data_IF_447451911441
#
_entry.id   IF_447451911441
#
_cell.length_a   1.000
_cell.length_b   1.000
_cell.length_c   1.000
_cell.angle_alpha   90.00
_cell.angle_beta   90.00
_cell.angle_gamma   90.00
#
_symmetry.space_group_name_H-M   'P 1'
#
loop_
_entity.id
_entity.type
_entity.pdbx_description
1 polymer ?
#
# COMPACT_ATOMS: atom_id res chain seq x y z
N UNK A 1 1.11 10.98 -5.69
CA UNK A 1 0.67 9.63 -6.19
C UNK A 1 0.94 8.95 -4.99
N UNK A 2 0.11 7.44 -4.84
CA UNK A 2 0.31 6.46 -3.96
C UNK A 2 0.61 5.28 -4.88
N UNK A 3 1.52 4.18 -4.68
CA UNK A 3 1.70 2.82 -5.61
C UNK A 3 1.95 1.99 -4.84
N UNK A 4 2.05 1.00 -5.49
CA UNK A 4 2.23 -0.71 -4.65
C UNK A 4 3.36 -1.55 -5.56
N UNK A 5 3.68 -2.13 -5.17
CA UNK A 5 4.82 -3.38 -5.69
C UNK A 5 4.96 -4.43 -4.96
N UNK A 6 5.13 -5.50 -5.79
CA UNK A 6 5.49 -7.19 -5.09
C UNK A 6 6.77 -7.82 -5.79
N UNK A 7 7.08 -8.60 -5.11
CA UNK A 7 8.22 -9.64 -6.03
C UNK A 7 7.82 -9.84 -7.31
N UNK A 8 6.83 -10.02 -8.29
CA UNK A 8 6.16 -9.82 -9.14
C UNK A 8 6.05 -8.47 -10.85
N UNK A 9 6.39 -7.60 -9.97
CA UNK A 9 6.63 -6.41 -10.35
C UNK A 9 6.00 -5.15 -9.71
N UNK A 10 6.19 -4.17 -10.70
CA UNK A 10 4.90 -3.38 -9.71
C UNK A 10 3.61 -3.46 -10.04
N UNK A 11 2.98 -2.76 -9.23
CA UNK A 11 1.11 -2.65 -8.80
C UNK A 11 0.62 -1.68 -9.44
N UNK A 12 -0.26 -1.08 -8.92
CA UNK A 12 -1.03 -0.03 -9.24
C UNK A 12 -0.58 1.78 -8.72
N UNK A 13 -0.19 2.26 -9.74
CA UNK A 13 0.12 3.62 -9.50
C UNK A 13 -1.27 4.71 -9.74
N UNK A 14 -1.69 5.58 -8.28
CA UNK A 14 -2.85 6.21 -8.61
C UNK A 14 -2.54 7.89 -7.95
N UNK A 15 -2.92 8.61 -8.94
CA UNK A 15 -2.46 9.93 -8.75
C UNK A 15 -3.46 10.64 -7.65
N UNK A 16 -2.87 11.03 -6.57
CA UNK A 16 -4.25 11.67 -5.31
C UNK A 16 -4.20 13.27 -5.78
N UNK A 17 -4.91 13.31 -5.85
CA UNK A 17 -5.47 15.21 -6.37
C UNK A 17 -5.71 15.28 -4.82
N UNK A 18 -5.09 16.27 -4.20
CA UNK A 18 -5.13 17.09 -2.58
C UNK A 18 -4.16 16.14 -2.34
N UNK A 19 -4.78 16.28 -0.68
CA UNK A 19 -4.33 15.37 0.61
C UNK A 19 -4.20 14.21 0.99
N UNK A 20 -3.25 13.40 0.84
CA UNK A 20 -2.93 12.27 1.48
C UNK A 20 -3.89 12.11 2.91
N UNK A 21 -4.76 11.55 3.24
CA UNK A 21 -5.60 11.60 4.70
C UNK A 21 -6.06 9.63 4.25
N UNK A 22 -6.30 9.25 6.00
CA UNK A 22 -6.95 8.07 5.90
C UNK A 22 -7.83 7.87 5.22
N UNK A 23 -8.94 8.64 4.93
CA UNK A 23 -10.19 8.45 3.77
C UNK A 23 -9.92 7.75 2.52
N UNK A 24 -8.75 8.89 1.62
CA UNK A 24 -8.34 8.66 0.46
C UNK A 24 -7.64 7.52 0.76
N UNK A 25 -6.92 6.91 1.39
CA UNK A 25 -5.89 5.77 1.65
C UNK A 25 -7.21 4.84 1.73
N UNK A 26 -8.45 4.77 2.59
CA UNK A 26 -9.11 3.66 2.62
C UNK A 26 -9.50 3.28 1.24
N UNK A 27 -10.20 4.48 0.49
CA UNK A 27 -10.68 4.09 -1.10
C UNK A 27 -9.46 4.02 -1.86
N UNK A 28 -8.43 4.16 -1.90
CA UNK A 28 -7.59 3.78 -2.61
C UNK A 28 -7.33 2.12 -2.31
N UNK A 29 -7.58 1.20 -1.00
CA UNK A 29 -7.54 0.15 -0.62
C UNK A 29 -8.38 -0.82 -1.24
N UNK A 30 -10.05 0.03 -1.12
CA UNK A 30 -11.69 -0.93 -1.27
C UNK A 30 -10.88 -0.80 -3.12
N UNK A 31 -11.28 0.01 -3.94
CA UNK A 31 -10.72 0.63 -5.26
C UNK A 31 -10.12 0.09 -5.94
N UNK A 32 -8.99 -0.16 -5.35
CA UNK A 32 -7.67 -0.62 -6.50
C UNK A 32 -6.94 -1.42 -5.99
N UNK A 33 -6.41 -1.69 -4.65
CA UNK A 33 -5.57 -2.41 -4.15
C UNK A 33 -6.24 -3.98 -4.19
N UNK A 34 -7.14 -3.69 -3.19
CA UNK A 34 -8.05 -5.06 -2.94
C UNK A 34 -8.47 -5.96 -4.14
N UNK A 35 -8.87 -5.06 -5.24
CA UNK A 35 -9.55 -5.81 -6.37
C UNK A 35 -8.38 -6.04 -7.10
N UNK A 36 -7.45 -5.67 -7.12
CA UNK A 36 -5.64 -5.73 -7.73
C UNK A 36 -5.21 -7.10 -7.26
N UNK A 37 -5.18 -7.07 -5.79
CA UNK A 37 -5.13 -8.60 -4.98
C UNK A 37 -5.53 -9.82 -5.45
N UNK A 38 -7.01 -9.67 -5.44
CA UNK A 38 -8.47 -10.50 -5.60
C UNK A 38 -8.31 -11.09 -7.09
N UNK A 39 -8.31 -10.07 -7.93
CA UNK A 39 -8.89 -10.38 -9.24
C UNK A 39 -7.43 -10.64 -10.11
N UNK A 40 -6.61 -9.91 -9.65
CA UNK A 40 -4.93 -9.65 -10.12
C UNK A 40 -4.20 -11.31 -9.99
N UNK A 41 -2.69 -11.15 -10.24
CA UNK A 41 -1.82 -11.86 -10.57
C UNK A 41 -1.70 -12.99 -9.44
N UNK A 42 -2.42 -12.89 -8.02
CA UNK A 42 -2.03 -13.34 -6.91
C UNK A 42 -3.05 -14.81 -6.53
N UNK A 43 -2.20 -15.61 -6.02
CA UNK A 43 -2.84 -16.91 -5.33
C UNK A 43 -3.74 -16.39 -4.33
N UNK A 44 -4.77 -16.82 -3.83
CA UNK A 44 -5.24 -16.50 -2.46
C UNK A 44 -4.47 -16.48 -1.32
N UNK A 45 -4.29 -15.64 -0.48
CA UNK A 45 -3.27 -16.18 0.69
C UNK A 45 -1.92 -15.86 0.38
N UNK A 46 -1.43 -15.52 -0.51
CA UNK A 46 0.02 -16.03 -1.07
C UNK A 46 0.70 -14.19 -0.74
N UNK A 47 -0.12 -13.16 -0.31
CA UNK A 47 0.11 -11.96 0.17
C UNK A 47 0.04 -11.37 1.18
N UNK A 48 0.86 -10.25 2.10
CA UNK A 48 1.41 -9.50 3.04
C UNK A 48 0.86 -8.01 2.57
N UNK A 49 0.07 -6.92 3.16
CA UNK A 49 0.38 -5.65 2.71
C UNK A 49 1.24 -5.43 4.25
N UNK A 50 1.89 -4.87 2.90
CA UNK A 50 3.30 -4.35 3.96
C UNK A 50 3.23 -2.33 3.30
N UNK A 51 2.85 -1.55 4.41
CA UNK A 51 2.87 -0.53 4.57
C UNK A 51 3.63 0.42 5.69
N UNK A 52 4.27 1.48 5.80
CA UNK A 52 4.46 2.20 7.20
C UNK A 52 3.45 2.32 8.20
N UNK A 53 4.02 2.32 9.41
CA UNK A 53 3.48 3.32 10.61
C UNK A 53 3.11 4.43 10.17
N UNK A 54 2.56 4.90 9.27
CA UNK A 54 2.47 6.51 9.46
C UNK A 54 1.06 6.89 10.21
N UNK A 55 0.48 8.18 10.69
CA UNK A 55 -1.31 8.03 11.17
C UNK A 55 -1.80 8.11 10.00
N UNK A 56 -1.74 7.96 8.92
CA UNK A 56 -2.76 8.00 8.01
C UNK A 56 -2.98 5.89 7.67
N UNK A 57 -1.99 5.24 7.67
CA UNK A 57 -2.02 4.05 7.36
C UNK A 57 -2.94 3.38 8.64
N UNK A 58 -2.46 3.57 9.78
CA UNK A 58 -2.61 3.15 11.54
C UNK A 58 -4.02 4.13 11.77
N UNK A 59 -4.75 4.69 11.39
CA UNK A 59 -5.85 5.19 11.30
C UNK A 59 -6.72 4.02 11.43
N UNK A 60 -7.92 4.22 12.69
CA UNK A 60 -8.90 3.03 12.91
C UNK A 60 -10.02 2.51 11.81
N UNK A 61 -9.87 3.46 11.26
CA UNK A 61 -10.85 3.51 9.89
C UNK A 61 -10.07 2.75 8.76
N UNK A 62 -8.52 2.66 8.92
CA UNK A 62 -7.87 1.65 7.92
C UNK A 62 -7.49 0.45 8.26
N UNK A 63 -7.90 0.21 9.84
CA UNK A 63 -7.83 -1.00 10.05
C UNK A 63 -8.83 -1.87 10.41
N UNK A 64 -10.01 -1.19 10.21
CA UNK A 64 -11.20 -1.58 10.60
C UNK A 64 -11.50 -2.31 8.88
N UNK A 65 -11.41 -1.27 7.72
CA UNK A 65 -11.44 -1.53 6.35
C UNK A 65 -10.48 -2.66 5.66
N UNK A 66 -9.44 -3.20 6.44
CA UNK A 66 -8.37 -4.04 6.18
C UNK A 66 -8.42 -5.42 6.60
N UNK A 67 -9.14 -5.16 8.24
CA UNK A 67 -9.75 -6.36 9.20
C UNK A 67 -11.14 -7.24 8.00
N UNK A 68 -12.44 -6.32 7.44
CA UNK A 68 -13.37 -6.15 7.07
C UNK A 68 -12.97 -7.03 5.48
N UNK A 69 -12.02 -6.87 4.95
CA UNK A 69 -11.65 -7.43 3.81
C UNK A 69 -10.57 -8.53 3.65
N UNK A 70 -10.60 -8.67 4.77
CA UNK A 70 -9.54 -9.68 5.04
C UNK A 70 -8.07 -9.68 4.42
N UNK A 71 -7.74 -8.39 4.76
CA UNK A 71 -6.35 -8.11 4.21
C UNK A 71 -5.27 -8.51 5.55
N UNK A 72 -4.84 -9.64 5.06
CA UNK A 72 -3.48 -9.57 6.39
C UNK A 72 -2.64 -8.59 6.18
N UNK A 73 -1.81 -8.30 7.17
CA UNK A 73 -1.05 -6.84 6.73
C UNK A 73 0.58 -7.38 7.55
N UNK A 74 1.39 -7.24 6.99
CA UNK A 74 2.98 -7.76 7.68
C UNK A 74 3.08 -6.50 8.98
N UNK A 75 4.03 -7.03 10.18
CA UNK A 75 4.10 -6.24 10.87
C UNK A 75 5.40 -5.11 11.11
N UNK A 76 5.37 -4.02 10.66
CA UNK A 76 6.41 -3.16 10.47
C UNK A 76 6.81 -2.29 11.68
N UNK A 77 8.12 -2.23 11.86
CA UNK A 77 8.65 -1.65 12.98
C UNK A 77 8.17 0.05 12.73
N UNK A 78 8.46 0.58 13.93
CA UNK A 78 8.29 2.12 13.96
C UNK A 78 9.35 2.96 13.38
N UNK A 79 10.38 2.65 12.78
CA UNK A 79 11.95 3.21 12.59
C UNK A 79 12.31 2.71 11.74
N UNK A 80 11.95 2.77 10.87
CA UNK A 80 12.44 1.73 9.38
C UNK A 80 12.21 2.11 7.99
N UNK A 81 12.62 3.72 7.26
CA UNK A 81 12.48 4.30 5.67
C UNK A 81 13.67 3.52 5.04
N UNK A 82 14.95 3.04 5.33
CA UNK A 82 15.48 1.97 4.60
C UNK A 82 15.12 0.38 4.79
N UNK A 83 13.97 -0.18 5.04
CA UNK A 83 13.56 -1.54 5.24
C UNK A 83 12.19 -1.23 4.27
N UNK A 84 11.80 0.07 3.47
CA UNK A 84 10.40 -0.38 2.66
C UNK A 84 11.15 -0.45 1.36
N UNK A 85 11.01 -1.33 0.52
CA UNK A 85 11.51 -1.51 -1.08
C UNK A 85 11.01 -0.98 -2.12
N UNK A 86 9.75 -0.09 -1.60
CA UNK A 86 9.32 1.15 -2.67
C UNK A 86 10.00 1.87 -2.53
N UNK A 87 10.72 2.61 -1.48
CA UNK A 87 11.35 3.73 -1.30
C UNK A 87 12.28 3.62 -2.15
N UNK A 88 12.75 2.94 -2.38
CA UNK A 88 14.20 2.44 -3.50
C UNK A 88 13.83 2.90 -4.93
N UNK A 89 12.70 2.64 -5.18
CA UNK A 89 12.05 2.43 -6.30
C UNK A 89 11.59 4.50 -6.67
N UNK A 90 11.36 4.32 -5.67
CA UNK A 90 10.96 6.46 -5.68
C UNK A 90 12.12 6.98 -5.80
N UNK A 91 13.58 6.57 -4.92
CA UNK A 91 14.71 7.44 -5.28
C UNK A 91 15.15 7.45 -6.46
N UNK A 92 14.97 5.99 -6.93
CA UNK A 92 15.66 5.85 -8.69
C UNK A 92 14.59 6.72 -9.22
N UNK A 93 13.25 6.60 -9.30
CA UNK A 93 12.36 7.61 -10.01
C UNK A 93 12.50 9.14 -10.06
N UNK A 94 12.96 9.40 -8.85
CA UNK A 94 13.18 11.03 -8.47
C UNK A 94 14.49 11.76 -9.66
N UNK A 95 15.40 10.63 -9.35
CA UNK A 95 16.74 10.79 -10.21
C UNK A 95 16.50 10.73 -11.75
N UNK A 96 15.26 10.22 -12.14
CA UNK A 96 15.40 10.15 -13.71
C UNK A 96 14.56 11.52 -14.27
N UNK A 97 13.88 11.84 -13.45
CA UNK A 97 13.04 12.87 -13.24
C UNK A 97 13.39 14.43 -13.77
#
# INVERSE_FOLDING_TARGET
VWGSMSKDGLGPLVRIEGSFNAQCYCEILDNVLVPYILDGPFEVGCCLLQHDRSPVHTARSVSALLEDRAVRTLQWPPVGPDLNPIESVWGWMKGRL
#
